data_IF_490923587017
#
_entry.id   IF_490923587017
#
_cell.length_a   1.000
_cell.length_b   1.000
_cell.length_c   1.000
_cell.angle_alpha   90.00
_cell.angle_beta   90.00
_cell.angle_gamma   90.00
#
_symmetry.space_group_name_H-M   'P 1'
#
loop_
_entity.id
_entity.type
_entity.pdbx_description
1 polymer ?
#
# COMPACT_ATOMS: atom_id res chain seq x y z
N UNK A 1 -20.58 12.37 1.30
CA UNK A 1 -19.95 11.30 1.61
C UNK A 1 -19.74 11.89 0.25
N UNK A 2 -18.66 12.29 -0.98
CA UNK A 2 -18.26 12.37 -2.17
C UNK A 2 -17.90 10.90 -2.50
N UNK A 3 -18.49 10.21 -3.38
CA UNK A 3 -17.75 8.72 -3.73
C UNK A 3 -16.23 9.54 -4.74
N UNK A 4 -15.29 9.54 -4.02
CA UNK A 4 -13.98 9.74 -4.88
C UNK A 4 -14.03 9.23 -6.46
N UNK A 5 -14.34 9.79 -7.35
CA UNK A 5 -14.28 9.75 -8.46
C UNK A 5 -12.61 9.35 -9.00
N UNK A 6 -11.79 7.92 -8.88
CA UNK A 6 -10.91 7.81 -8.79
C UNK A 6 -10.73 7.49 -10.51
N UNK A 7 -9.66 7.68 -11.14
CA UNK A 7 -9.39 8.05 -12.83
C UNK A 7 -9.15 6.60 -12.98
N UNK A 8 -8.96 6.54 -14.28
CA UNK A 8 -8.78 4.86 -15.09
C UNK A 8 -7.05 4.48 -13.66
N UNK A 9 -6.17 5.12 -13.46
CA UNK A 9 -5.18 4.86 -12.82
C UNK A 9 -4.75 5.46 -11.57
N UNK A 10 -6.38 5.16 -10.99
CA UNK A 10 -6.63 5.84 -9.42
C UNK A 10 -6.00 6.88 -9.28
N UNK A 11 -6.13 8.15 -9.77
CA UNK A 11 -5.96 9.26 -9.89
C UNK A 11 -7.05 9.47 -9.46
N UNK A 12 -6.96 11.09 -7.89
CA UNK A 12 -7.42 10.99 -6.56
C UNK A 12 -8.24 10.22 -6.06
N UNK A 13 -7.84 9.42 -5.79
CA UNK A 13 -7.75 8.05 -4.93
C UNK A 13 -6.29 7.65 -4.25
N UNK A 14 -6.51 7.24 -3.34
CA UNK A 14 -5.24 6.69 -2.27
C UNK A 14 -5.25 4.84 -2.80
N UNK A 15 -3.76 5.04 -3.38
CA UNK A 15 -3.65 3.42 -4.30
C UNK A 15 -3.21 2.21 -3.14
N UNK A 16 -3.58 1.38 -3.75
CA UNK A 16 -2.58 0.12 -2.82
C UNK A 16 -1.92 -0.60 -3.95
N UNK A 17 -0.36 -0.44 -3.94
CA UNK A 17 0.18 -0.58 -4.93
C UNK A 17 1.51 -1.96 -4.43
N UNK A 18 1.17 -2.93 -5.10
CA UNK A 18 1.86 -4.09 -4.84
C UNK A 18 2.55 -4.96 -5.79
N UNK A 19 3.32 -5.65 -5.19
CA UNK A 19 4.54 -6.90 -5.99
C UNK A 19 4.04 -8.20 -5.47
N UNK A 20 3.32 -9.22 -5.69
CA UNK A 20 3.10 -10.07 -5.15
C UNK A 20 4.21 -11.24 -5.64
N UNK A 21 5.27 -11.70 -5.17
CA UNK A 21 6.11 -12.91 -5.28
C UNK A 21 6.75 -13.15 -4.11
N UNK A 22 7.45 -14.90 -4.55
CA UNK A 22 8.35 -15.41 -3.57
C UNK A 22 9.55 -14.64 -3.89
N UNK A 23 10.70 -14.66 -3.19
CA UNK A 23 11.89 -14.18 -2.86
C UNK A 23 12.70 -15.07 -4.11
N UNK A 24 13.75 -14.11 -5.14
CA UNK A 24 14.52 -14.78 -5.94
C UNK A 24 15.91 -14.27 -5.51
N UNK A 25 15.98 -13.42 -5.01
CA UNK A 25 17.35 -12.93 -4.07
C UNK A 25 17.09 -12.28 -2.68
N UNK A 26 18.13 -12.49 -2.27
CA UNK A 26 17.82 -12.13 -0.76
C UNK A 26 17.63 -10.12 -0.39
N UNK A 27 16.17 -9.88 -0.13
CA UNK A 27 16.05 -8.72 0.67
C UNK A 27 14.44 -8.71 -0.93
N UNK A 28 14.70 -9.10 -1.45
CA UNK A 28 13.95 -8.91 -2.54
C UNK A 28 12.68 -9.96 -2.34
N UNK A 29 11.40 -9.99 -2.50
CA UNK A 29 9.95 -10.49 -1.94
C UNK A 29 9.08 -9.88 -2.55
N UNK A 30 7.77 -10.18 -1.72
CA UNK A 30 6.82 -8.98 -2.08
C UNK A 30 6.55 -7.89 -1.13
N UNK A 31 6.03 -7.34 -1.92
CA UNK A 31 6.53 -5.69 -1.66
C UNK A 31 4.99 -4.82 -2.05
N UNK A 32 4.43 -4.05 -0.94
CA UNK A 32 2.97 -3.26 -1.09
C UNK A 32 3.67 -2.27 -0.08
N UNK A 33 2.94 -1.23 -0.56
CA UNK A 33 2.93 0.46 -0.58
C UNK A 33 1.47 0.79 -0.49
N UNK A 34 0.97 2.42 0.12
CA UNK A 34 0.41 3.07 0.16
C UNK A 34 0.86 4.43 -0.65
N UNK A 35 0.18 4.65 -1.85
CA UNK A 35 0.63 6.02 -2.65
C UNK A 35 -0.18 7.48 -2.47
N UNK A 36 0.53 8.29 -1.96
CA UNK A 36 -0.85 9.70 -2.05
C UNK A 36 0.26 10.50 -3.11
N UNK A 37 1.52 10.29 -3.98
CA UNK A 37 2.13 10.92 -4.79
C UNK A 37 0.87 11.85 -5.82
N UNK A 38 1.01 13.30 -6.11
CA UNK A 38 -0.06 13.62 -7.25
C UNK A 38 -0.07 12.70 -8.58
N UNK A 39 -0.75 12.51 -9.18
CA UNK A 39 -2.28 12.95 -9.35
C UNK A 39 -3.03 12.10 -8.13
N UNK A 40 -2.49 11.22 -6.94
CA UNK A 40 -3.21 10.32 -6.11
C UNK A 40 -3.39 11.28 -5.21
N UNK A 41 -4.79 11.14 -4.23
CA UNK A 41 -5.08 11.67 -3.33
C UNK A 41 -5.97 10.98 -2.54
N UNK A 42 -6.42 11.10 -0.84
CA UNK A 42 -7.24 10.54 -0.06
C UNK A 42 -8.61 9.97 0.03
N UNK A 43 -8.97 9.13 -0.23
CA UNK A 43 -10.79 8.57 -0.64
C UNK A 43 -11.09 7.87 0.61
N UNK A 44 -10.25 7.11 0.96
CA UNK A 44 -10.65 6.35 2.19
C UNK A 44 -10.00 5.77 3.33
N UNK A 45 -10.27 5.66 4.52
CA UNK A 45 -9.25 5.05 5.47
C UNK A 45 -9.07 3.57 4.94
N UNK A 46 -8.03 3.06 4.57
CA UNK A 46 -7.14 1.85 3.53
C UNK A 46 -5.95 1.30 4.74
N UNK A 47 -6.21 0.77 4.53
CA UNK A 47 -4.56 -0.54 5.34
C UNK A 47 -5.05 -2.01 4.79
N UNK A 48 -3.71 -2.36 4.57
CA UNK A 48 -3.30 -3.38 4.12
C UNK A 48 -2.11 -4.47 5.07
N UNK A 49 -2.24 -5.54 4.88
CA UNK A 49 -1.58 -6.35 5.96
C UNK A 49 -1.15 -7.78 5.38
N UNK A 50 -0.14 -8.34 5.35
CA UNK A 50 0.47 -9.39 4.62
C UNK A 50 -0.20 -10.33 5.81
N UNK A 51 -0.52 -11.79 5.80
CA UNK A 51 -1.39 -13.16 6.25
C UNK A 51 -0.58 -14.46 5.02
N UNK A 52 -0.10 -15.38 5.92
CA UNK A 52 0.24 -16.62 5.82
C UNK A 52 2.05 -16.33 5.19
N UNK A 53 2.59 -15.55 6.10
CA UNK A 53 3.85 -15.49 5.95
C UNK A 53 3.98 -13.41 6.15
N UNK A 54 4.74 -13.23 6.82
CA UNK A 54 5.08 -11.91 7.45
C UNK A 54 3.54 -11.40 8.02
N UNK A 55 3.13 -12.33 8.87
CA UNK A 55 1.40 -12.00 9.41
C UNK A 55 1.19 -10.75 10.56
N UNK A 56 0.53 -10.19 9.76
CA UNK A 56 0.21 -8.57 10.42
C UNK A 56 1.70 -7.27 9.95
N UNK A 57 2.05 -7.46 9.31
CA UNK A 57 3.26 -6.69 8.55
C UNK A 57 2.50 -5.88 7.78
N UNK A 58 1.99 -4.69 7.69
CA UNK A 58 1.64 -4.23 6.92
C UNK A 58 1.64 -2.36 7.17
N UNK A 59 0.84 -1.23 6.81
CA UNK A 59 0.35 0.05 6.60
C UNK A 59 -0.80 0.44 6.80
N UNK A 60 -1.02 1.44 7.38
CA UNK A 60 -2.73 1.95 7.49
C UNK A 60 -2.45 3.58 7.46
N UNK A 61 -3.50 3.73 6.48
CA UNK A 61 -3.72 5.38 6.03
C UNK A 61 -4.74 5.76 6.77
N UNK A 62 -5.13 6.77 7.57
CA UNK A 62 -6.88 7.21 7.76
C UNK A 62 -6.96 8.09 7.38
N UNK A 63 -5.73 9.46 6.96
CA UNK A 63 -5.97 10.82 6.97
C UNK A 63 -5.45 11.39 5.55
N UNK A 64 -5.37 12.44 5.22
CA UNK A 64 -4.70 13.14 4.26
C UNK A 64 -3.36 13.14 4.09
N UNK A 65 -2.88 13.28 5.16
CA UNK A 65 -1.49 13.26 5.77
C UNK A 65 -0.45 12.17 6.48
N UNK A 66 -1.13 11.04 6.11
CA UNK A 66 -0.69 10.10 6.38
C UNK A 66 0.72 9.38 6.13
N UNK A 67 1.50 9.77 7.32
CA UNK A 67 2.83 8.92 6.92
C UNK A 67 3.17 7.76 6.40
N UNK A 68 2.51 7.08 6.23
CA UNK A 68 2.66 5.37 5.93
C UNK A 68 2.44 5.26 4.71
N UNK A 69 1.95 6.51 4.16
CA UNK A 69 1.68 6.55 2.24
C UNK A 69 2.68 7.58 2.10
N UNK A 70 3.45 6.81 0.55
CA UNK A 70 4.08 8.20 -0.10
C UNK A 70 3.65 9.03 -0.24
N UNK A 71 4.19 10.34 -0.39
CA UNK A 71 3.96 11.75 -0.98
C UNK A 71 4.88 12.32 -2.02
N UNK A 72 5.78 11.79 -2.34
CA UNK A 72 7.21 12.02 -2.78
C UNK A 72 7.73 10.86 -3.64
N UNK A 73 7.75 10.83 -5.01
CA UNK A 73 8.84 9.87 -5.07
C UNK A 73 10.35 9.77 -4.75
N UNK A 74 10.66 10.43 -3.70
CA UNK A 74 12.11 10.50 -2.99
C UNK A 74 11.80 9.99 -1.58
N UNK A 75 10.43 9.76 -1.06
CA UNK A 75 10.58 9.51 -0.32
C UNK A 75 11.58 8.39 -0.01
N UNK A 76 12.25 8.24 0.97
CA UNK A 76 13.11 7.21 1.47
C UNK A 76 12.80 5.78 2.13
N UNK A 77 11.41 5.50 2.40
CA UNK A 77 11.12 4.62 3.01
C UNK A 77 9.43 4.83 3.27
N UNK A 78 8.55 3.67 2.24
CA UNK A 78 7.49 3.87 2.38
C UNK A 78 6.87 2.08 1.84
N UNK A 79 8.01 1.72 1.28
CA UNK A 79 7.38 0.11 0.55
C UNK A 79 7.53 -1.23 2.03
N UNK A 80 6.32 -1.89 2.26
CA UNK A 80 6.44 -2.89 3.16
C UNK A 80 7.02 -4.20 2.38
N UNK A 81 8.09 -5.21 2.93
CA UNK A 81 8.45 -5.98 1.99
C UNK A 81 8.11 -7.20 2.96
N UNK A 82 7.80 -7.98 2.23
CA UNK A 82 8.05 -9.31 2.86
C UNK A 82 8.67 -10.39 2.45
N UNK A 83 9.30 -10.92 2.31
CA UNK A 83 10.40 -12.03 2.31
C UNK A 83 9.91 -13.95 2.39
N UNK A 84 8.93 -13.80 2.92
CA UNK A 84 8.32 -15.52 2.67
C UNK A 84 7.88 -15.83 1.34
N UNK A 85 7.71 -17.32 1.29
CA UNK A 85 6.73 -17.98 0.13
C UNK A 85 5.35 -17.60 0.19
N UNK A 86 4.81 -17.83 -0.78
CA UNK A 86 3.23 -17.81 -1.24
C UNK A 86 2.81 -16.98 -0.23
N UNK A 87 3.04 -15.83 0.67
CA UNK A 87 2.14 -14.73 1.13
C UNK A 87 1.07 -14.60 0.36
N UNK A 88 0.09 -13.70 1.21
CA UNK A 88 -1.14 -13.61 1.26
C UNK A 88 -1.19 -12.03 1.52
N UNK A 89 -2.18 -11.24 0.80
CA UNK A 89 -2.03 -9.97 0.95
C UNK A 89 -3.62 -9.62 1.84
N UNK A 90 -4.12 -9.24 2.71
CA UNK A 90 -5.48 -8.27 3.31
C UNK A 90 -5.24 -7.28 2.68
N UNK A 91 -6.50 -6.12 2.19
CA UNK A 91 -6.42 -4.77 2.16
C UNK A 91 -8.09 -4.30 2.50
N UNK A 92 -8.02 -3.95 3.50
CA UNK A 92 -9.25 -3.11 4.19
C UNK A 92 -10.08 -1.93 3.94
N UNK A 93 -10.86 -1.21 3.89
CA UNK A 93 -11.23 -0.58 3.50
C UNK A 93 -12.42 0.21 4.78
N UNK A 94 -12.59 1.78 4.99
CA UNK A 94 -13.13 2.22 5.66
C UNK A 94 -12.91 1.47 7.05
N UNK A 95 -11.97 1.24 7.70
CA UNK A 95 -11.57 0.67 8.97
C UNK A 95 -11.63 2.18 10.29
#
# INVERSE_FOLDING_TARGET
MAIAQCGDMGEGCLTVETTLRNPVTPGIGSGTDLNLIFPHAFSANTSFEYFNGCDGVGQSCDNPACPDAFHSPDDERTVTVCLADNVNLAITFCQ
#
